data_IF_118178504518
#
_entry.id   IF_118178504518
#
_cell.length_a   1.000
_cell.length_b   1.000
_cell.length_c   1.000
_cell.angle_alpha   90.00
_cell.angle_beta   90.00
_cell.angle_gamma   90.00
#
_symmetry.space_group_name_H-M   'P 1'
#
loop_
_entity.id
_entity.type
_entity.pdbx_description
1 polymer ?
#
# COMPACT_ATOMS: atom_id res chain seq x y z
N UNK A 1 -26.90 12.23 -4.07
CA UNK A 1 -26.81 11.28 -4.31
C UNK A 1 -25.63 11.07 -5.11
N UNK A 2 -24.15 11.13 -4.85
CA UNK A 2 -23.19 11.14 -5.45
C UNK A 2 -22.99 9.46 -6.16
N UNK A 3 -22.46 9.39 -6.97
CA UNK A 3 -22.08 7.69 -7.47
C UNK A 3 -21.05 8.09 -7.38
N UNK A 4 -19.74 7.56 -6.93
CA UNK A 4 -18.44 7.52 -7.90
C UNK A 4 -18.67 6.74 -9.04
N UNK A 5 -18.01 7.44 -9.79
CA UNK A 5 -17.59 7.33 -11.30
C UNK A 5 -17.36 5.45 -11.35
N UNK A 6 -17.72 4.78 -12.39
CA UNK A 6 -16.95 3.28 -12.41
C UNK A 6 -16.03 3.49 -13.07
N UNK A 7 -15.14 2.08 -12.63
CA UNK A 7 -13.82 2.52 -13.71
C UNK A 7 -14.05 0.89 -14.51
N UNK A 8 -14.94 0.10 -13.93
CA UNK A 8 -15.24 -0.80 -15.15
C UNK A 8 -16.44 -1.58 -14.38
N UNK A 9 -16.72 -2.11 -15.77
CA UNK A 9 -17.85 -2.78 -16.27
C UNK A 9 -18.55 -3.62 -15.67
N UNK A 10 -20.02 -3.59 -15.41
CA UNK A 10 -20.16 -4.53 -13.91
C UNK A 10 -21.09 -6.07 -14.84
N UNK A 11 -20.47 -6.04 -15.73
CA UNK A 11 -20.99 -7.24 -16.75
C UNK A 11 -19.92 -7.84 -17.29
N UNK A 12 -18.57 -7.27 -17.48
CA UNK A 12 -17.70 -7.84 -18.15
C UNK A 12 -16.40 -7.73 -17.34
N UNK A 13 -16.05 -6.63 -16.22
CA UNK A 13 -14.95 -6.62 -15.79
C UNK A 13 -13.65 -5.76 -16.39
N UNK A 14 -14.50 -5.28 -17.76
CA UNK A 14 -13.34 -4.11 -18.19
C UNK A 14 -13.47 -3.36 -18.22
N UNK A 15 -12.12 -2.41 -18.45
CA UNK A 15 -11.78 -0.96 -18.30
C UNK A 15 -13.05 -0.44 -18.80
N UNK A 16 -13.31 0.87 -17.96
CA UNK A 16 -14.79 1.79 -18.64
C UNK A 16 -13.70 2.91 -18.93
N UNK A 17 -14.42 4.13 -20.26
CA UNK A 17 -13.86 5.31 -20.64
C UNK A 17 -14.75 5.89 -20.58
N UNK A 18 -14.57 7.42 -20.16
CA UNK A 18 -15.55 8.32 -20.00
C UNK A 18 -15.87 8.68 -21.53
N UNK A 19 -17.17 8.87 -21.68
CA UNK A 19 -17.62 9.04 -22.94
C UNK A 19 -18.15 10.72 -23.38
N UNK A 20 -18.75 11.35 -22.49
CA UNK A 20 -19.10 12.62 -22.55
C UNK A 20 -19.37 13.13 -20.99
N UNK A 21 -18.85 14.87 -20.98
CA UNK A 21 -18.57 15.64 -19.94
C UNK A 21 -19.79 16.23 -19.99
N UNK A 22 -19.96 17.26 -18.98
CA UNK A 22 -21.22 18.32 -19.05
C UNK A 22 -20.45 19.44 -18.10
N UNK A 23 -20.26 20.24 -18.34
CA UNK A 23 -19.86 21.91 -17.85
C UNK A 23 -20.52 21.87 -16.22
N UNK A 24 -20.15 22.51 -15.54
CA UNK A 24 -21.06 22.75 -14.35
C UNK A 24 -21.03 24.21 -14.13
N UNK A 25 -20.58 24.91 -15.45
CA UNK A 25 -20.70 26.58 -15.24
C UNK A 25 -21.79 26.89 -16.49
N UNK A 26 -21.65 26.40 -17.87
CA UNK A 26 -21.99 26.85 -19.04
C UNK A 26 -22.34 25.39 -19.71
N UNK A 27 -23.46 25.87 -20.92
CA UNK A 27 -23.97 24.58 -21.46
C UNK A 27 -23.36 23.54 -22.46
N UNK A 28 -21.65 24.00 -22.13
CA UNK A 28 -20.76 23.13 -22.76
C UNK A 28 -21.24 21.48 -22.39
N UNK A 29 -21.06 20.67 -23.46
CA UNK A 29 -20.96 19.58 -23.54
C UNK A 29 -20.00 18.85 -24.36
N UNK A 30 -18.94 17.86 -24.33
CA UNK A 30 -17.76 16.87 -24.75
C UNK A 30 -18.05 15.61 -25.14
N UNK A 31 -18.23 15.43 -26.32
CA UNK A 31 -17.86 13.88 -26.26
C UNK A 31 -16.75 13.30 -27.15
N UNK A 32 -16.61 12.46 -26.45
CA UNK A 32 -15.36 11.50 -27.38
C UNK A 32 -15.17 10.33 -26.21
N UNK A 33 -13.77 10.23 -26.21
CA UNK A 33 -13.06 8.93 -25.37
C UNK A 33 -12.36 9.49 -24.77
N UNK A 34 -12.33 9.82 -23.25
CA UNK A 34 -11.92 10.08 -22.28
C UNK A 34 -10.94 9.23 -20.95
N UNK A 35 -9.94 9.30 -21.18
CA UNK A 35 -9.23 8.19 -20.19
C UNK A 35 -9.32 8.88 -18.81
N UNK A 36 -9.99 8.32 -17.44
CA UNK A 36 -10.07 8.54 -16.13
C UNK A 36 -8.68 8.47 -15.30
N UNK A 37 -8.52 9.37 -14.68
CA UNK A 37 -7.44 10.07 -13.65
C UNK A 37 -6.71 8.43 -13.05
N UNK A 38 -5.27 8.42 -12.98
CA UNK A 38 -4.99 7.60 -12.48
C UNK A 38 -5.41 6.87 -10.94
N UNK A 39 -5.59 8.17 -10.04
CA UNK A 39 -6.31 8.16 -9.00
C UNK A 39 -7.86 7.31 -8.64
N UNK A 40 -8.45 7.92 -10.14
CA UNK A 40 -9.83 7.62 -9.53
C UNK A 40 -9.89 5.99 -9.80
N UNK A 41 -8.74 5.06 -10.21
CA UNK A 41 -9.09 3.55 -10.58
C UNK A 41 -8.85 2.30 -9.71
N UNK A 42 -8.16 3.55 -8.27
CA UNK A 42 -7.81 3.08 -6.86
C UNK A 42 -8.86 2.20 -6.29
N UNK A 43 -8.51 1.51 -5.24
CA UNK A 43 -9.51 0.92 -4.27
C UNK A 43 -9.77 1.83 -3.54
N UNK A 44 -11.42 1.60 -2.63
CA UNK A 44 -11.28 2.92 -1.65
C UNK A 44 -10.59 2.65 -0.68
N UNK A 45 -10.12 1.55 -0.26
CA UNK A 45 -8.87 1.65 0.84
C UNK A 45 -7.28 2.14 0.55
N UNK A 46 -7.15 1.83 -0.56
CA UNK A 46 -6.35 2.93 -0.91
C UNK A 46 -6.48 4.48 -1.36
N UNK A 47 -7.70 4.70 -1.51
CA UNK A 47 -7.59 6.18 -1.92
C UNK A 47 -8.04 6.94 -0.22
N UNK A 48 -8.29 6.38 0.87
CA UNK A 48 -8.53 6.77 2.38
C UNK A 48 -7.28 6.92 2.48
N UNK A 49 -6.63 5.73 2.15
CA UNK A 49 -5.06 6.07 3.02
C UNK A 49 -3.98 6.85 2.16
N UNK A 50 -4.47 7.71 0.78
CA UNK A 50 -3.63 8.33 0.03
C UNK A 50 -4.23 10.01 0.70
N UNK A 51 -5.42 10.07 0.98
CA UNK A 51 -6.13 11.47 1.68
C UNK A 51 -5.24 11.48 2.67
N UNK A 52 -5.45 10.41 3.40
CA UNK A 52 -4.53 10.70 5.24
C UNK A 52 -3.39 10.92 4.82
N UNK A 53 -2.40 10.46 4.18
CA UNK A 53 -1.25 10.49 3.88
C UNK A 53 -0.84 12.04 3.49
N UNK A 54 -1.53 12.69 2.16
CA UNK A 54 -1.40 13.58 1.98
C UNK A 54 -2.05 14.96 3.26
N UNK A 55 -2.99 14.46 3.49
CA UNK A 55 -3.03 15.05 4.81
C UNK A 55 -2.21 15.72 6.40
N UNK A 56 -1.37 14.43 6.07
CA UNK A 56 -0.70 14.15 6.98
C UNK A 56 1.15 14.90 6.54
N UNK A 57 0.97 15.12 5.36
CA UNK A 57 2.05 15.82 4.46
C UNK A 57 3.21 14.34 4.22
N UNK A 58 2.83 13.68 3.87
CA UNK A 58 3.72 12.49 3.70
C UNK A 58 4.64 11.98 5.29
N UNK A 59 4.21 12.51 6.53
CA UNK A 59 4.87 12.09 7.53
C UNK A 59 4.23 11.17 7.64
N UNK A 60 5.39 9.66 7.78
CA UNK A 60 4.83 8.35 8.06
C UNK A 60 4.34 8.68 9.66
N UNK A 61 4.78 9.09 10.68
CA UNK A 61 4.61 9.09 12.24
C UNK A 61 3.54 9.73 12.58
N UNK A 62 2.75 10.37 11.88
CA UNK A 62 1.58 11.22 11.80
C UNK A 62 0.55 10.29 10.99
N UNK A 63 0.74 9.74 9.21
CA UNK A 63 -0.03 8.72 9.51
C UNK A 63 -0.26 7.85 10.35
N UNK A 64 0.67 7.05 11.02
CA UNK A 64 0.57 5.78 11.57
C UNK A 64 -0.37 6.51 13.31
N UNK A 65 -0.57 7.20 13.65
CA UNK A 65 -1.35 8.06 14.57
C UNK A 65 -2.90 8.27 14.03
N UNK A 66 -2.67 9.06 12.62
CA UNK A 66 -4.06 9.53 12.23
C UNK A 66 -4.78 8.08 11.48
N UNK A 67 -4.13 7.21 11.28
CA UNK A 67 -4.91 5.86 11.29
C UNK A 67 -4.62 4.49 11.75
N UNK A 68 -4.23 4.94 13.16
CA UNK A 68 -4.03 4.00 14.34
C UNK A 68 -2.87 2.52 13.99
N UNK A 69 -2.22 2.64 13.21
CA UNK A 69 -1.78 1.64 12.73
C UNK A 69 0.07 1.84 12.62
N UNK A 70 0.70 0.35 12.53
CA UNK A 70 2.25 -0.30 13.11
C UNK A 70 2.73 1.18 11.27
N UNK A 71 4.05 1.70 11.56
CA UNK A 71 5.22 2.01 10.65
C UNK A 71 5.19 1.16 9.45
N UNK A 72 5.13 -0.49 10.02
CA UNK A 72 5.49 -1.40 8.29
C UNK A 72 4.04 -1.36 7.56
N UNK A 73 2.68 -0.99 8.55
CA UNK A 73 1.59 -1.24 7.99
C UNK A 73 1.46 0.10 7.01
N UNK A 74 2.20 1.67 7.33
CA UNK A 74 1.57 2.51 6.45
C UNK A 74 2.35 2.45 5.53
N UNK A 75 4.30 2.25 5.79
CA UNK A 75 4.70 1.59 4.33
C UNK A 75 4.10 1.05 3.74
N UNK A 76 3.99 -0.27 3.66
CA UNK A 76 3.46 -1.21 2.56
C UNK A 76 2.02 -0.88 2.25
N UNK A 77 1.28 -0.22 2.74
CA UNK A 77 0.17 0.81 2.13
C UNK A 77 0.43 1.32 1.19
N UNK A 78 1.61 2.34 1.33
CA UNK A 78 2.05 3.12 0.22
C UNK A 78 2.55 2.49 -0.72
N UNK A 79 3.78 1.23 -0.53
CA UNK A 79 5.03 0.76 -1.43
C UNK A 79 2.65 -0.10 -2.79
N UNK A 80 2.00 -0.47 -2.09
CA UNK A 80 1.04 -0.60 -2.73
C UNK A 80 -0.03 0.41 -3.70
N UNK A 81 0.00 1.52 -2.69
CA UNK A 81 -0.50 2.12 -4.04
C UNK A 81 0.45 2.81 -4.76
N UNK A 82 1.99 3.02 -4.94
CA UNK A 82 2.61 3.35 -5.82
C UNK A 82 2.42 2.05 -7.04
N UNK A 83 2.77 0.77 -6.23
CA UNK A 83 2.53 -0.04 -7.52
C UNK A 83 0.81 -0.06 -8.14
N UNK A 84 -0.06 0.31 -7.51
CA UNK A 84 -1.61 0.71 -8.26
C UNK A 84 -1.60 1.45 -9.01
N UNK A 85 -0.79 2.53 -9.01
CA UNK A 85 -0.39 3.64 -9.68
C UNK A 85 0.54 3.77 -11.02
N UNK A 86 1.17 2.38 -11.35
CA UNK A 86 1.92 1.68 -11.86
C UNK A 86 3.50 2.90 -12.08
N UNK A 87 3.67 3.21 -10.98
CA UNK A 87 5.09 3.20 -10.41
C UNK A 87 5.62 1.99 -10.25
N UNK A 88 6.99 1.32 -10.56
CA UNK A 88 7.42 0.37 -9.80
C UNK A 88 8.01 0.56 -8.87
N UNK A 89 7.98 -0.10 -7.93
CA UNK A 89 8.16 0.30 -6.42
C UNK A 89 9.36 0.49 -6.28
N UNK A 90 9.13 1.22 -5.93
CA UNK A 90 11.03 2.34 -5.63
C UNK A 90 11.68 0.95 -4.35
N UNK A 91 12.30 -0.15 -4.86
CA UNK A 91 13.08 -0.75 -4.07
C UNK A 91 14.27 0.02 -4.43
N UNK A 92 14.50 0.67 -4.19
CA UNK A 92 15.65 1.83 -3.92
C UNK A 92 15.85 1.36 -2.33
N UNK A 93 17.70 0.75 -2.25
CA UNK A 93 18.08 0.38 -1.33
C UNK A 93 18.49 1.83 -0.53
N UNK A 94 17.26 2.09 0.68
CA UNK A 94 17.61 3.30 1.67
C UNK A 94 18.27 2.82 2.56
N UNK A 95 19.10 2.48 2.58
CA UNK A 95 19.99 2.89 3.84
C UNK A 95 20.11 2.28 5.24
N UNK A 96 18.86 3.20 5.51
CA UNK A 96 17.80 2.86 6.91
C UNK A 96 16.97 1.61 6.70
N UNK A 97 17.19 1.62 5.40
CA UNK A 97 15.64 0.04 5.31
C UNK A 97 16.42 -1.29 5.18
N UNK A 98 17.93 -1.36 4.84
CA UNK A 98 18.87 -2.52 5.63
C UNK A 98 18.97 -2.37 6.89
N UNK A 99 19.41 -0.88 6.97
CA UNK A 99 19.36 -1.34 8.99
C UNK A 99 18.15 -1.81 9.61
N UNK A 100 17.02 -1.31 9.16
CA UNK A 100 15.78 -2.00 9.72
C UNK A 100 15.40 -3.19 9.55
N UNK A 101 15.26 -4.08 8.57
CA UNK A 101 15.27 -5.25 8.54
C UNK A 101 16.60 -6.24 9.11
N UNK A 102 17.58 -5.59 8.91
CA UNK A 102 18.48 -6.47 9.79
C UNK A 102 18.39 -6.23 11.33
N UNK A 103 18.10 -4.84 12.02
CA UNK A 103 17.60 -4.81 13.09
C UNK A 103 16.48 -6.08 13.53
N UNK A 104 15.44 -5.81 12.78
CA UNK A 104 14.37 -6.87 13.38
C UNK A 104 14.51 -8.14 12.81
N UNK A 105 15.02 -8.80 11.94
CA UNK A 105 16.00 -9.80 11.77
C UNK A 105 16.75 -10.19 13.15
N UNK A 106 17.68 -9.44 13.12
CA UNK A 106 18.64 -9.78 14.80
C UNK A 106 17.40 -10.01 15.81
N UNK A 107 16.66 -9.03 16.30
CA UNK A 107 15.69 -9.77 17.07
C UNK A 107 15.24 -11.11 17.29
N UNK A 108 14.64 -11.07 16.32
CA UNK A 108 13.79 -12.77 15.75
C UNK A 108 15.09 -13.55 15.93
N UNK A 109 16.10 -13.63 15.11
CA UNK A 109 17.14 -14.41 15.50
C UNK A 109 17.61 -14.77 16.89
N UNK A 110 17.75 -13.61 17.91
CA UNK A 110 17.82 -13.94 19.00
C UNK A 110 16.55 -14.39 19.66
N UNK A 111 15.56 -14.02 19.69
CA UNK A 111 14.86 -14.54 19.90
C UNK A 111 14.26 -15.87 20.07
N UNK A 112 14.69 -16.69 18.62
CA UNK A 112 14.40 -18.21 18.46
C UNK A 112 15.92 -18.62 19.18
N UNK A 113 16.62 -18.26 19.36
CA UNK A 113 18.33 -18.41 20.48
C UNK A 113 17.86 -18.70 21.75
N UNK A 114 17.45 -17.88 22.35
CA UNK A 114 16.63 -17.94 23.89
C UNK A 114 15.47 -18.91 23.82
N UNK A 115 14.58 -18.98 22.80
CA UNK A 115 13.57 -20.21 22.89
C UNK A 115 14.24 -21.41 22.72
N UNK A 116 15.30 -21.67 22.24
CA UNK A 116 16.40 -22.77 22.15
C UNK A 116 17.05 -22.85 23.45
N UNK A 117 17.44 -21.88 24.10
CA UNK A 117 18.19 -22.24 25.21
C UNK A 117 17.38 -22.52 26.58
N UNK A 118 16.20 -21.61 26.60
CA UNK A 118 15.23 -22.06 27.37
C UNK A 118 14.43 -24.02 27.08
N UNK A 119 14.92 -24.19 26.11
CA UNK A 119 14.03 -25.37 25.86
C UNK A 119 12.36 -25.79 25.39
N UNK A 120 11.99 -24.51 24.89
CA UNK A 120 10.58 -24.23 24.46
C UNK A 120 10.83 -24.79 23.07
N UNK A 121 11.79 -24.63 22.09
CA UNK A 121 11.58 -25.11 21.02
C UNK A 121 12.86 -26.24 20.68
N UNK A 122 12.69 -27.01 19.50
CA UNK A 122 13.73 -28.15 19.31
C UNK A 122 14.55 -27.60 18.45
N UNK A 123 15.76 -28.06 18.52
CA UNK A 123 17.05 -27.61 17.27
C UNK A 123 16.34 -27.74 15.23
N UNK A 124 15.41 -28.82 15.34
CA UNK A 124 14.78 -28.71 14.19
C UNK A 124 13.96 -27.63 14.48
N UNK A 125 13.33 -26.66 15.60
CA UNK A 125 12.54 -26.27 14.96
C UNK A 125 12.96 -25.12 14.63
N UNK A 126 13.93 -24.59 15.50
CA UNK A 126 14.57 -23.20 15.95
C UNK A 126 15.88 -23.26 14.06
N UNK A 127 15.89 -24.50 13.60
CA UNK A 127 16.47 -24.56 12.13
C UNK A 127 15.35 -23.98 10.94
N UNK A 128 14.17 -24.49 11.38
CA UNK A 128 13.02 -24.06 10.24
C UNK A 128 12.35 -23.06 10.71
N UNK A 129 12.72 -22.15 11.11
CA UNK A 129 11.94 -20.98 11.79
C UNK A 129 13.26 -20.23 10.93
N UNK A 130 14.58 -20.22 11.29
CA UNK A 130 15.85 -19.44 10.22
C UNK A 130 15.78 -19.57 9.25
N UNK A 131 14.81 -20.45 8.81
CA UNK A 131 14.95 -20.59 7.33
C UNK A 131 14.00 -20.20 6.36
N UNK A 132 12.85 -19.41 6.79
CA UNK A 132 11.55 -19.23 6.37
C UNK A 132 12.02 -17.82 5.50
N UNK A 133 12.96 -17.50 5.20
CA UNK A 133 13.76 -16.21 4.40
C UNK A 133 14.30 -16.64 2.57
N UNK A 134 13.16 -17.40 2.05
CA UNK A 134 12.87 -17.37 0.93
C UNK A 134 11.91 -17.04 0.19
#
# INVERSE_FOLDING_TARGET
MDYKMPHRCPVCDHEMKISKLTCTYCPTKIEGEFSSCKFCRLPTEQLIFVEAFIKCRGNIKEVEKELGISYPTVRGRLDSVIEALGYGTFKEKDPENEKMNLHEESLRRQEILEALERGEISAQEATRQMRKQD
#
